data_IF_753818694899
#
_entry.id   IF_753818694899
#
_cell.length_a   1.000
_cell.length_b   1.000
_cell.length_c   1.000
_cell.angle_alpha   90.00
_cell.angle_beta   90.00
_cell.angle_gamma   90.00
#
_symmetry.space_group_name_H-M   'P 1'
#
loop_
_entity.id
_entity.type
_entity.pdbx_description
1 polymer ?
#
# COMPACT_ATOMS: atom_id res chain seq x y z
N UNK A 1 41.62 21.15 -55.79
CA UNK A 1 42.45 22.36 -54.70
C UNK A 1 41.72 22.42 -53.20
N UNK A 2 42.65 22.55 -52.18
CA UNK A 2 41.76 23.15 -50.87
C UNK A 2 41.03 22.60 -50.35
N UNK A 3 41.51 21.83 -48.95
CA UNK A 3 41.39 22.39 -47.72
C UNK A 3 40.34 23.13 -47.24
N UNK A 4 39.86 22.70 -46.08
CA UNK A 4 39.71 22.95 -44.57
C UNK A 4 38.87 22.75 -43.81
N UNK A 5 38.56 22.12 -42.49
CA UNK A 5 38.47 21.89 -41.06
C UNK A 5 36.85 21.98 -40.90
N UNK A 6 36.86 21.15 -40.37
CA UNK A 6 36.53 21.20 -39.09
C UNK A 6 34.99 21.50 -37.76
N UNK A 7 34.67 20.32 -37.40
CA UNK A 7 34.06 20.79 -36.17
C UNK A 7 32.23 21.08 -36.09
N UNK A 8 31.50 20.15 -35.37
CA UNK A 8 30.69 20.38 -34.49
C UNK A 8 29.28 20.20 -34.18
N UNK A 9 29.01 19.21 -33.02
CA UNK A 9 28.32 18.50 -32.23
C UNK A 9 26.61 19.36 -32.71
N UNK A 10 25.78 18.51 -32.21
CA UNK A 10 25.18 17.63 -30.96
C UNK A 10 23.80 17.02 -31.32
N UNK A 11 23.52 15.89 -30.60
CA UNK A 11 22.55 14.87 -30.22
C UNK A 11 21.17 15.63 -30.49
N UNK A 12 20.44 14.65 -30.48
CA UNK A 12 19.65 13.94 -29.15
C UNK A 12 17.98 12.95 -30.27
N UNK A 13 18.60 11.72 -30.38
CA UNK A 13 17.74 10.65 -30.80
C UNK A 13 16.77 10.52 -29.83
N UNK A 14 15.51 11.18 -30.10
CA UNK A 14 14.24 10.51 -29.76
C UNK A 14 14.10 9.11 -30.12
N UNK A 15 14.44 7.56 -29.49
CA UNK A 15 13.80 6.72 -29.67
C UNK A 15 12.87 6.06 -29.21
N UNK A 16 11.75 5.48 -30.24
CA UNK A 16 11.03 4.86 -29.31
C UNK A 16 11.06 3.27 -29.17
N UNK A 17 10.77 2.95 -28.03
CA UNK A 17 10.68 1.82 -27.71
C UNK A 17 9.56 1.14 -26.84
N UNK A 18 9.08 0.27 -26.93
CA UNK A 18 7.82 -0.13 -26.23
C UNK A 18 8.10 -1.20 -25.67
N UNK A 19 7.69 -1.37 -24.41
CA UNK A 19 7.94 -2.81 -23.11
C UNK A 19 8.32 -4.35 -23.89
N UNK A 20 9.22 -4.84 -23.06
CA UNK A 20 8.65 -6.10 -22.29
C UNK A 20 9.76 -6.45 -20.84
N UNK A 21 9.28 -7.03 -19.44
CA UNK A 21 9.81 -6.71 -18.33
C UNK A 21 10.57 -8.29 -18.21
N UNK A 22 11.68 -8.44 -17.35
CA UNK A 22 11.94 -9.45 -16.44
C UNK A 22 13.13 -9.00 -15.53
N UNK A 23 12.29 -8.45 -14.45
CA UNK A 23 12.71 -8.90 -13.06
C UNK A 23 14.05 -10.08 -12.76
N UNK A 24 15.01 -10.07 -12.37
CA UNK A 24 15.30 -9.41 -11.00
C UNK A 24 16.80 -9.41 -10.96
N UNK A 25 17.08 -7.93 -10.12
CA UNK A 25 18.71 -7.99 -9.75
C UNK A 25 18.90 -8.22 -8.12
N UNK A 26 19.94 -9.34 -7.97
CA UNK A 26 21.02 -9.23 -6.25
C UNK A 26 20.74 -7.48 -6.05
N UNK A 27 20.47 -7.26 -4.87
CA UNK A 27 20.54 -6.71 -4.07
C UNK A 27 21.06 -6.94 -2.43
N UNK A 28 22.53 -7.03 -2.15
CA UNK A 28 22.87 -7.19 -1.49
C UNK A 28 22.97 -5.82 -0.95
N UNK A 29 22.36 -5.44 0.33
CA UNK A 29 21.90 -4.08 1.51
C UNK A 29 22.45 -4.66 2.89
N UNK A 30 23.63 -4.68 2.93
CA UNK A 30 24.32 -4.62 4.20
C UNK A 30 23.82 -3.39 4.82
N UNK A 31 23.47 -2.80 5.91
CA UNK A 31 23.00 -1.79 6.83
C UNK A 31 22.85 -2.46 8.21
N UNK A 32 23.62 -3.03 9.39
CA UNK A 32 23.05 -3.08 10.83
C UNK A 32 24.09 -1.74 11.04
N UNK A 33 23.74 -1.02 12.61
CA UNK A 33 22.91 -1.74 13.81
C UNK A 33 22.36 -0.98 14.25
N UNK A 34 21.87 -1.11 15.53
CA UNK A 34 21.18 -0.21 16.70
C UNK A 34 20.00 -0.35 17.07
N UNK A 35 19.00 -1.44 17.65
CA UNK A 35 18.55 -1.42 18.17
C UNK A 35 18.41 -0.34 19.81
N UNK A 36 18.65 0.66 19.37
CA UNK A 36 18.23 1.41 20.93
C UNK A 36 17.10 1.31 21.60
N UNK A 37 16.75 0.42 22.41
CA UNK A 37 15.91 0.10 23.41
C UNK A 37 15.62 1.19 24.15
N UNK A 38 14.78 2.29 23.77
CA UNK A 38 14.49 3.24 24.64
C UNK A 38 12.79 3.14 25.10
N UNK A 39 12.38 2.65 25.91
CA UNK A 39 10.74 3.21 26.48
C UNK A 39 11.28 3.64 27.84
N UNK A 40 10.80 4.25 28.52
CA UNK A 40 8.80 4.82 28.51
C UNK A 40 8.96 6.39 27.98
N UNK A 41 9.33 7.60 26.70
CA UNK A 41 9.37 8.64 26.35
C UNK A 41 7.99 8.63 25.74
N UNK A 42 6.96 9.22 25.97
CA UNK A 42 5.72 9.46 25.52
C UNK A 42 6.28 9.21 23.53
N UNK A 43 4.72 9.26 22.72
CA UNK A 43 5.44 9.57 21.37
C UNK A 43 6.14 10.58 20.86
N UNK A 44 7.15 10.47 19.89
CA UNK A 44 7.64 11.95 19.30
C UNK A 44 6.38 12.34 18.36
N UNK A 45 6.68 13.81 18.02
CA UNK A 45 6.08 14.73 16.94
C UNK A 45 5.38 13.87 15.79
N UNK A 46 6.77 13.70 14.97
CA UNK A 46 6.56 12.68 14.19
C UNK A 46 5.56 11.38 14.29
N UNK A 47 5.79 10.93 15.41
CA UNK A 47 5.27 9.48 16.23
C UNK A 47 3.51 9.80 16.15
N UNK A 48 3.06 10.98 16.12
CA UNK A 48 2.00 11.25 16.51
C UNK A 48 1.50 11.54 14.61
N UNK A 49 1.95 11.83 14.78
CA UNK A 49 1.27 12.14 12.96
C UNK A 49 1.21 10.73 12.38
N UNK A 50 2.29 10.07 12.30
CA UNK A 50 2.23 8.81 11.63
C UNK A 50 1.05 8.01 12.62
N UNK A 51 0.61 7.93 13.99
CA UNK A 51 -0.85 7.79 14.57
C UNK A 51 -1.84 8.21 14.13
N UNK A 52 -1.83 9.28 13.49
CA UNK A 52 -2.94 9.93 13.21
C UNK A 52 -3.57 9.76 11.63
N UNK A 53 -2.39 9.80 11.07
CA UNK A 53 -2.15 9.22 9.45
C UNK A 53 -2.80 7.22 9.44
N UNK A 54 -2.55 6.74 10.36
CA UNK A 54 -2.57 4.93 10.52
C UNK A 54 -3.90 5.30 10.90
N UNK A 55 -4.48 5.73 11.45
CA UNK A 55 -5.83 5.87 12.32
C UNK A 55 -6.69 6.45 10.99
N UNK A 56 -6.23 7.51 10.45
CA UNK A 56 -7.11 7.85 8.85
C UNK A 56 -7.04 6.60 8.20
N UNK A 57 -6.18 6.05 7.78
CA UNK A 57 -5.93 4.61 6.95
C UNK A 57 -6.85 3.40 7.23
N UNK A 58 -6.92 3.15 8.55
CA UNK A 58 -7.57 2.26 9.47
C UNK A 58 -9.72 2.25 8.89
N UNK A 59 -9.69 3.88 9.26
CA UNK A 59 -10.44 4.19 8.71
C UNK A 59 -11.43 4.17 7.50
N UNK A 60 -10.44 4.38 6.47
CA UNK A 60 -10.28 4.08 5.36
C UNK A 60 -10.56 2.66 5.04
N UNK A 61 -9.83 1.66 5.13
CA UNK A 61 -9.87 0.62 4.82
C UNK A 61 -11.13 -0.18 5.46
N UNK A 62 -11.79 0.51 6.53
CA UNK A 62 -13.44 -0.14 7.19
C UNK A 62 -14.13 0.51 6.36
N UNK A 63 -14.15 1.97 5.49
CA UNK A 63 -15.07 2.37 4.40
C UNK A 63 -14.98 1.44 3.49
N UNK A 64 -14.16 0.80 2.62
CA UNK A 64 -13.66 0.37 2.01
C UNK A 64 -14.48 -1.51 1.78
N UNK A 65 -14.13 -1.74 3.19
CA UNK A 65 -14.92 -3.09 3.43
C UNK A 65 -16.36 -3.05 4.07
N UNK A 66 -17.07 -1.47 4.03
CA UNK A 66 -18.11 -1.67 3.98
C UNK A 66 -18.76 -1.21 2.58
N UNK A 67 -18.11 -0.48 1.71
CA UNK A 67 -18.49 -0.50 -0.05
C UNK A 67 -18.61 -1.22 -0.26
N UNK A 68 -17.53 -2.13 -0.39
CA UNK A 68 -17.45 -3.61 -0.85
C UNK A 68 -18.38 -4.49 -0.37
N UNK A 69 -18.90 -4.54 0.95
CA UNK A 69 -19.83 -5.56 1.15
C UNK A 69 -21.50 -4.70 0.41
N UNK A 70 -21.37 -3.88 0.16
CA UNK A 70 -22.72 -3.01 -0.23
C UNK A 70 -22.76 -3.64 -1.70
N UNK A 71 -21.24 -3.42 -2.78
CA UNK A 71 -21.58 -3.51 -3.81
C UNK A 71 -22.04 -5.03 -4.18
N UNK A 72 -20.96 -6.01 -3.12
CA UNK A 72 -21.37 -7.28 -3.60
C UNK A 72 -22.72 -7.57 -3.05
N UNK A 73 -23.24 -7.24 -2.41
CA UNK A 73 -24.98 -7.21 -1.70
C UNK A 73 -26.07 -6.94 -3.29
N UNK A 74 -25.61 -5.99 -3.48
CA UNK A 74 -26.60 -5.29 -4.57
C UNK A 74 -25.92 -6.40 -5.92
N UNK A 75 -24.91 -6.95 -6.31
CA UNK A 75 -24.22 -7.39 -7.40
C UNK A 75 -25.14 -8.86 -7.21
N UNK A 76 -25.09 -9.48 -5.81
CA UNK A 76 -25.67 -10.47 -5.96
C UNK A 76 -27.29 -10.69 -5.90
N UNK A 77 -28.02 -9.49 -5.59
CA UNK A 77 -29.60 -8.88 -6.01
C UNK A 77 -29.83 -8.96 -7.04
N UNK A 78 -28.87 -8.63 -8.20
CA UNK A 78 -28.78 -8.47 -9.75
C UNK A 78 -28.52 -9.88 -10.23
N UNK A 79 -27.71 -10.34 -9.70
CA UNK A 79 -26.89 -12.02 -10.36
C UNK A 79 -27.52 -12.95 -10.05
N UNK A 80 -28.52 -13.12 -9.01
CA UNK A 80 -28.88 -14.44 -8.26
C UNK A 80 -30.05 -14.39 -7.94
N UNK A 81 -30.87 -15.37 -7.24
CA UNK A 81 -32.27 -14.93 -6.96
C UNK A 81 -31.97 -16.72 -5.77
N UNK A 82 -33.37 -16.44 -4.84
CA UNK A 82 -33.76 -17.19 -3.75
C UNK A 82 -32.37 -17.59 -3.23
N UNK A 83 -32.12 -19.00 -3.04
CA UNK A 83 -30.92 -19.31 -2.23
C UNK A 83 -29.76 -19.12 -2.32
N UNK A 84 -29.54 -19.08 -4.01
CA UNK A 84 -28.18 -18.59 -4.30
C UNK A 84 -28.01 -16.72 -4.02
N UNK A 85 -28.91 -15.78 -4.00
CA UNK A 85 -28.58 -14.71 -3.81
C UNK A 85 -28.49 -14.33 -1.95
N UNK A 86 -28.90 -15.68 -1.38
CA UNK A 86 -29.15 -15.74 0.10
C UNK A 86 -27.63 -15.69 0.77
N UNK A 87 -26.89 -17.08 -0.19
CA UNK A 87 -25.79 -17.40 0.60
C UNK A 87 -24.33 -16.51 -0.13
N UNK A 88 -24.74 -15.36 -1.70
CA UNK A 88 -24.03 -14.82 -1.89
C UNK A 88 -24.18 -13.34 -1.16
N UNK A 89 -24.90 -13.12 -0.22
CA UNK A 89 -25.28 -12.05 0.85
C UNK A 89 -24.39 -12.21 2.03
N UNK A 90 -24.35 -13.90 2.17
CA UNK A 90 -23.80 -14.06 2.85
C UNK A 90 -22.53 -14.08 3.07
N UNK A 91 -22.08 -14.52 1.84
CA UNK A 91 -20.14 -14.81 1.94
C UNK A 91 -20.09 -12.89 1.48
N UNK A 92 -20.73 -12.33 0.90
CA UNK A 92 -20.42 -10.52 0.91
C UNK A 92 -20.25 -10.31 2.09
N UNK A 93 -20.98 -10.33 3.83
CA UNK A 93 -20.95 -10.16 4.96
C UNK A 93 -19.93 -11.21 5.42
N UNK A 94 -19.19 -12.05 5.08
CA UNK A 94 -18.08 -12.76 5.45
C UNK A 94 -17.19 -11.80 4.98
N UNK A 95 -16.76 -11.83 3.82
CA UNK A 95 -15.96 -11.24 3.36
C UNK A 95 -15.25 -10.05 4.11
N UNK A 96 -16.64 -9.22 4.34
CA UNK A 96 -16.20 -8.04 4.49
C UNK A 96 -16.00 -7.78 6.20
N UNK A 97 -16.27 -8.76 7.11
CA UNK A 97 -16.11 -9.28 8.37
C UNK A 97 -14.36 -9.69 8.52
N UNK A 98 -13.95 -10.17 7.61
CA UNK A 98 -12.55 -10.73 7.29
C UNK A 98 -11.49 -9.41 6.88
N UNK A 99 -12.12 -8.37 6.11
CA UNK A 99 -11.70 -7.09 5.51
C UNK A 99 -11.09 -6.16 6.94
N UNK A 100 -12.34 -5.88 7.50
CA UNK A 100 -12.61 -5.24 9.10
C UNK A 100 -11.66 -5.66 9.75
N UNK A 101 -11.74 -6.95 9.97
CA UNK A 101 -10.63 -7.71 11.05
C UNK A 101 -8.91 -7.52 10.49
N UNK A 102 -8.54 -7.75 8.90
CA UNK A 102 -7.68 -7.80 8.73
C UNK A 102 -7.06 -6.10 8.79
N UNK A 103 -7.65 -5.07 8.76
CA UNK A 103 -8.02 -3.33 8.81
C UNK A 103 -7.50 -2.81 10.84
N UNK A 104 -7.93 -3.87 11.05
CA UNK A 104 -7.75 -4.22 12.53
C UNK A 104 -6.20 -4.45 13.48
N UNK A 105 -6.22 -5.89 12.20
CA UNK A 105 -4.99 -6.21 12.97
C UNK A 105 -3.52 -5.12 11.89
N UNK A 106 -3.97 -4.88 10.92
CA UNK A 106 -2.72 -4.01 10.63
C UNK A 106 -2.57 -2.89 11.28
N UNK A 107 -3.91 -1.67 11.61
CA UNK A 107 -3.62 -1.24 12.44
C UNK A 107 -2.80 -1.02 13.85
N UNK A 108 -3.26 -2.02 14.26
CA UNK A 108 -2.30 -2.67 15.91
C UNK A 108 -1.00 -2.93 15.37
N UNK A 109 -0.96 -3.29 13.98
CA UNK A 109 0.55 -3.67 14.35
C UNK A 109 1.33 -2.22 13.56
N UNK A 110 0.96 -1.72 12.49
CA UNK A 110 1.50 -0.27 12.32
C UNK A 110 1.48 0.64 13.76
N UNK A 111 0.76 0.83 14.91
CA UNK A 111 0.89 1.69 16.04
C UNK A 111 1.79 0.98 16.88
N UNK A 112 2.21 -0.25 16.85
CA UNK A 112 3.80 -1.71 17.57
C UNK A 112 4.69 -0.88 16.92
N UNK A 113 4.71 -0.64 15.66
CA UNK A 113 6.29 -0.27 14.89
C UNK A 113 6.09 1.01 14.90
N UNK A 114 4.95 2.12 14.95
CA UNK A 114 5.20 3.79 15.57
C UNK A 114 5.43 3.69 16.78
N UNK A 115 4.95 2.76 17.98
CA UNK A 115 5.43 3.30 19.32
C UNK A 115 6.56 2.40 19.53
N UNK A 116 7.25 1.52 18.44
CA UNK A 116 8.61 1.11 18.51
C UNK A 116 9.99 2.43 17.48
N UNK A 117 9.20 2.45 16.89
CA UNK A 117 9.96 3.12 16.12
C UNK A 117 10.53 4.89 16.74
N UNK A 118 9.21 5.22 17.26
CA UNK A 118 9.17 6.73 17.43
C UNK A 118 8.94 7.38 19.07
N UNK A 119 8.97 6.62 19.69
CA UNK A 119 9.30 6.27 21.33
C UNK A 119 9.96 7.61 21.84
N UNK A 120 10.03 8.52 22.41
CA UNK A 120 10.99 9.46 22.66
C UNK A 120 11.91 8.41 24.45
#
# INVERSE_FOLDING_TARGET
>A
MSKKLLAAIVATTLGCGTAMAQTTNNVENTAAPNATQTAPGGLTEAGKDAKDTAKGEYKARKKIAEANKELNKADCEVSADGSAERACKKQARAQAKADKAEAKMTYENEKKDIKANHSK
#
